data_IF_586894987472
#
_entry.id   IF_586894987472
#
_cell.length_a   1.000
_cell.length_b   1.000
_cell.length_c   1.000
_cell.angle_alpha   90.00
_cell.angle_beta   90.00
_cell.angle_gamma   90.00
#
_symmetry.space_group_name_H-M   'P 1'
#
loop_
_entity.id
_entity.type
_entity.pdbx_description
1 polymer ?
#
# COMPACT_ATOMS: atom_id res chain seq x y z
N UNK A 1 19.12 -8.65 0.20
CA UNK A 1 19.33 -9.89 -0.32
C UNK A 1 18.21 -10.81 0.27
N UNK A 2 18.22 -11.77 -0.54
CA UNK A 2 16.74 -13.16 0.39
C UNK A 2 17.34 -13.93 -0.13
N UNK A 3 17.65 -14.87 1.18
CA UNK A 3 18.92 -15.62 1.51
C UNK A 3 20.38 -15.58 0.92
N UNK A 4 20.65 -16.07 -0.42
CA UNK A 4 21.91 -15.67 -0.72
C UNK A 4 21.85 -15.57 -2.38
N UNK A 5 20.42 -14.97 -2.52
CA UNK A 5 20.49 -14.29 -3.76
C UNK A 5 20.15 -12.62 -4.23
N UNK A 6 20.93 -11.96 -4.69
CA UNK A 6 20.51 -10.75 -4.92
C UNK A 6 19.64 -10.87 -6.02
N UNK A 7 18.63 -10.06 -5.59
CA UNK A 7 17.44 -9.60 -6.40
C UNK A 7 17.33 -7.90 -6.60
N UNK A 8 18.03 -7.29 -6.36
CA UNK A 8 18.03 -5.54 -6.51
C UNK A 8 19.16 -5.08 -6.88
N UNK A 9 20.36 -5.03 -8.11
CA UNK A 9 21.60 -4.80 -7.59
C UNK A 9 21.88 -3.60 -8.69
N UNK A 10 22.46 -2.48 -7.88
CA UNK A 10 22.76 -0.50 -8.06
C UNK A 10 21.31 -0.38 -9.06
N UNK A 11 20.04 -0.08 -8.42
CA UNK A 11 19.55 0.53 -8.95
C UNK A 11 19.89 2.23 -8.67
N UNK A 12 19.35 3.54 -9.83
CA UNK A 12 19.57 4.48 -9.27
C UNK A 12 18.33 4.62 -10.23
N UNK A 13 17.38 5.43 -9.94
CA UNK A 13 16.56 6.28 -10.47
C UNK A 13 15.72 7.69 -9.50
N UNK A 14 14.99 8.36 -10.20
CA UNK A 14 14.41 9.40 -9.76
C UNK A 14 12.69 9.26 -10.10
N UNK A 15 11.84 9.53 -9.49
CA UNK A 15 10.30 10.01 -9.82
C UNK A 15 10.00 11.22 -9.57
N UNK A 16 9.22 11.88 -10.55
CA UNK A 16 8.87 12.81 -10.41
C UNK A 16 7.07 13.23 -9.63
N UNK A 17 7.50 14.36 -9.02
CA UNK A 17 6.04 14.31 -8.00
C UNK A 17 4.84 14.75 -9.43
N UNK A 18 3.54 13.51 -8.59
CA UNK A 18 2.33 13.71 -9.28
C UNK A 18 2.33 12.79 -11.24
N UNK A 19 3.82 12.25 -10.82
CA UNK A 19 4.17 11.15 -12.63
C UNK A 19 3.63 9.99 -11.81
N UNK A 20 2.56 9.43 -13.16
CA UNK A 20 2.10 8.38 -12.90
C UNK A 20 3.11 7.17 -13.65
N UNK A 21 4.31 6.31 -12.57
CA UNK A 21 4.99 5.41 -13.15
C UNK A 21 4.43 3.95 -13.26
N UNK A 22 4.76 3.12 -14.13
CA UNK A 22 5.23 2.09 -14.50
C UNK A 22 6.34 1.23 -14.46
N UNK A 23 7.14 0.02 -13.31
CA UNK A 23 7.87 -0.76 -13.34
C UNK A 23 7.57 -1.77 -14.13
N UNK A 24 8.39 -1.85 -15.15
CA UNK A 24 8.17 -3.11 -16.37
C UNK A 24 9.42 -4.02 -16.07
N UNK A 25 9.44 -5.21 -16.74
CA UNK A 25 9.94 -6.23 -17.00
C UNK A 25 9.67 -8.05 -16.66
N UNK A 26 10.35 -8.94 -16.80
CA UNK A 26 9.95 -10.27 -16.93
C UNK A 26 9.67 -10.70 -15.39
N UNK A 27 9.04 -11.89 -15.16
CA UNK A 27 8.27 -12.34 -14.03
C UNK A 27 9.67 -12.71 -13.25
N UNK A 28 9.54 -12.72 -12.07
CA UNK A 28 11.00 -12.72 -11.06
C UNK A 28 12.33 -11.25 -11.30
N UNK A 29 12.05 -10.46 -12.20
CA UNK A 29 12.73 -9.33 -12.14
C UNK A 29 13.35 -8.46 -11.10
N UNK A 30 12.26 -8.88 -9.85
CA UNK A 30 12.66 -8.07 -8.60
C UNK A 30 11.44 -6.58 -8.48
N UNK A 31 10.76 -6.16 -9.63
CA UNK A 31 9.50 -5.81 -9.46
C UNK A 31 8.92 -5.32 -7.71
N UNK A 32 7.96 -6.94 -7.69
CA UNK A 32 7.46 -7.01 -6.09
C UNK A 32 8.23 -6.61 -5.41
N UNK A 33 9.53 -6.65 -5.65
CA UNK A 33 11.07 -6.64 -4.23
C UNK A 33 11.15 -5.33 -4.24
N UNK A 34 11.26 -4.49 -5.19
CA UNK A 34 11.37 -3.05 -5.59
C UNK A 34 10.53 -2.16 -4.87
N UNK A 35 8.60 -2.90 -5.27
CA UNK A 35 7.91 -2.07 -4.54
C UNK A 35 7.96 -2.07 -3.13
N UNK A 36 8.19 -3.57 -2.83
CA UNK A 36 7.91 -3.97 -0.68
C UNK A 36 9.22 -3.21 -0.51
N UNK A 37 10.59 -2.45 -1.29
CA UNK A 37 11.68 -2.00 -0.26
C UNK A 37 11.26 -0.47 -0.47
N UNK A 38 10.63 0.24 -1.25
CA UNK A 38 10.01 1.54 -1.51
C UNK A 38 9.11 1.90 0.02
N UNK A 39 7.92 0.63 -0.37
CA UNK A 39 7.02 0.36 0.91
C UNK A 39 7.67 0.44 2.06
N UNK A 40 8.50 0.44 2.71
CA UNK A 40 9.67 0.21 3.71
C UNK A 40 9.03 -1.36 4.33
N UNK A 41 8.04 -2.37 3.69
CA UNK A 41 7.74 -3.52 4.36
C UNK A 41 9.51 -4.47 4.28
N UNK A 42 10.22 -4.32 3.10
CA UNK A 42 11.02 -4.77 3.34
C UNK A 42 12.45 -4.08 3.61
N UNK A 43 13.67 -4.01 3.99
CA UNK A 43 14.84 -3.24 3.99
C UNK A 43 15.82 -3.66 3.04
N UNK A 44 16.22 -2.34 2.62
CA UNK A 44 17.53 -2.85 1.37
C UNK A 44 18.54 -2.73 2.44
N UNK A 45 19.60 -3.21 2.27
CA UNK A 45 20.91 -3.49 3.06
C UNK A 45 21.78 -2.87 2.87
N UNK A 46 21.91 -2.14 1.23
CA UNK A 46 22.92 -1.21 0.93
C UNK A 46 21.67 -0.04 0.22
N UNK A 47 22.48 1.12 0.17
CA UNK A 47 21.92 1.76 -0.94
C UNK A 47 21.01 3.09 -0.44
N UNK A 48 20.56 3.87 -0.49
CA UNK A 48 19.75 5.13 0.14
C UNK A 48 18.11 4.98 -0.70
N UNK A 49 17.22 5.01 -0.05
CA UNK A 49 16.15 5.46 -0.54
C UNK A 49 15.44 6.98 -0.33
N UNK A 50 14.82 8.32 -0.27
CA UNK A 50 14.58 9.20 -0.35
C UNK A 50 12.99 9.45 -1.09
N UNK A 51 11.69 9.88 0.01
CA UNK A 51 10.22 9.80 -0.69
C UNK A 51 10.46 10.92 0.35
N UNK A 52 9.83 11.98 -0.88
CA UNK A 52 9.30 13.36 -0.51
C UNK A 52 10.23 14.02 0.00
N UNK A 53 11.83 13.63 -0.11
CA UNK A 53 12.69 14.39 0.39
C UNK A 53 13.47 13.71 2.11
N UNK A 54 12.72 12.76 2.81
CA UNK A 54 13.06 12.28 3.83
C UNK A 54 13.51 10.92 3.42
N UNK A 55 14.76 10.79 4.12
CA UNK A 55 15.85 9.26 3.45
C UNK A 55 14.76 8.46 4.43
N UNK A 56 14.51 7.07 4.08
CA UNK A 56 13.53 5.97 4.66
C UNK A 56 13.67 5.33 5.93
N UNK A 57 15.08 5.34 6.00
CA UNK A 57 15.35 5.00 7.43
C UNK A 57 15.65 5.38 7.98
N UNK A 58 16.17 7.27 8.17
CA UNK A 58 16.31 7.66 9.18
C UNK A 58 14.49 8.23 9.66
N UNK A 59 13.77 8.91 9.20
CA UNK A 59 12.13 9.44 9.30
C UNK A 59 11.92 8.57 8.62
N UNK A 60 11.26 7.19 9.13
CA UNK A 60 10.66 5.86 8.65
C UNK A 60 9.32 6.66 8.77
N UNK A 61 8.56 6.46 9.78
CA UNK A 61 6.85 7.26 10.36
C UNK A 61 6.61 8.29 8.88
N UNK A 62 7.55 9.15 9.44
CA UNK A 62 7.16 10.45 8.30
C UNK A 62 7.02 10.06 6.66
N UNK A 63 8.31 9.32 6.19
CA UNK A 63 7.88 9.01 5.14
C UNK A 63 6.83 8.20 4.88
N UNK A 64 6.38 7.31 5.66
CA UNK A 64 5.57 5.98 5.23
C UNK A 64 3.81 6.63 5.76
N UNK A 65 4.16 7.21 6.37
CA UNK A 65 2.39 8.06 6.00
C UNK A 65 2.51 8.37 4.73
N UNK A 66 3.48 9.03 3.94
CA UNK A 66 3.38 9.77 2.71
C UNK A 66 2.62 8.51 1.32
N UNK A 67 3.11 7.30 1.89
CA UNK A 67 2.59 6.01 1.26
C UNK A 67 1.47 5.46 1.21
N UNK A 68 0.88 4.89 0.39
CA UNK A 68 -0.08 3.96 0.06
C UNK A 68 0.32 2.74 -0.47
N UNK A 69 0.39 1.16 0.06
CA UNK A 69 0.78 0.26 -0.72
C UNK A 69 -0.36 -0.76 -0.99
N UNK A 70 -0.36 -1.20 -1.59
CA UNK A 70 -1.47 -2.29 -2.45
C UNK A 70 -0.45 -3.61 -2.76
N UNK A 71 -0.45 -4.82 -1.82
CA UNK A 71 0.81 -6.27 -2.34
C UNK A 71 0.14 -6.60 -3.38
N UNK A 72 0.68 -7.92 -3.81
CA UNK A 72 0.15 -8.41 -5.38
C UNK A 72 -1.01 -9.75 -4.35
N UNK A 73 -1.04 -10.29 -3.58
CA UNK A 73 -1.44 -11.15 -2.89
C UNK A 73 -2.28 -10.59 -1.85
N UNK A 74 -3.66 -10.95 -1.58
CA UNK A 74 -4.54 -10.23 -0.95
C UNK A 74 -4.34 -10.52 0.79
N UNK A 75 -4.38 -9.75 1.51
CA UNK A 75 -3.79 -9.05 2.79
C UNK A 75 -4.65 -8.78 4.00
N UNK A 76 -6.20 -8.78 3.63
CA UNK A 76 -7.09 -8.32 4.25
C UNK A 76 -7.52 -9.76 5.14
N UNK A 77 -7.58 -9.26 6.35
CA UNK A 77 -7.68 -10.48 7.70
C UNK A 77 -9.78 -10.65 7.23
N UNK A 78 -9.26 -12.06 6.41
CA UNK A 78 -10.59 -12.96 6.52
C UNK A 78 -11.41 -13.12 7.36
N UNK A 79 -11.50 -13.28 8.75
CA UNK A 79 -12.67 -12.87 10.08
C UNK A 79 -13.30 -11.63 9.73
N UNK A 80 -13.04 -10.68 9.62
CA UNK A 80 -13.08 -9.13 9.66
C UNK A 80 -14.25 -8.80 8.03
N UNK A 81 -14.78 -7.81 8.43
CA UNK A 81 -15.65 -7.51 7.42
C UNK A 81 -14.95 -6.21 6.51
N UNK A 82 -15.21 -6.03 5.32
CA UNK A 82 -14.40 -4.91 4.73
C UNK A 82 -14.15 -3.81 5.13
N UNK A 83 -14.84 -2.96 5.57
CA UNK A 83 -14.91 -2.13 6.79
C UNK A 83 -13.99 -2.21 7.57
N UNK A 84 -14.09 -2.73 8.54
CA UNK A 84 -12.98 -3.52 9.43
C UNK A 84 -12.04 -3.05 9.90
N UNK A 85 -11.60 -4.18 8.30
CA UNK A 85 -9.85 -3.98 7.58
C UNK A 85 -9.32 -2.44 7.11
N UNK A 86 -10.56 -1.65 6.23
CA UNK A 86 -10.29 -0.22 6.15
C UNK A 86 -10.21 0.56 7.18
N UNK A 87 -10.32 0.09 8.26
CA UNK A 87 -10.72 1.19 9.64
C UNK A 87 -9.59 0.89 10.54
N UNK A 88 -9.14 -0.31 10.42
CA UNK A 88 -7.97 -0.71 11.17
C UNK A 88 -6.87 0.80 11.11
N UNK A 89 -6.83 -0.01 9.70
CA UNK A 89 -5.43 0.76 8.78
C UNK A 89 -5.69 2.70 8.97
N UNK A 90 -7.22 3.46 8.43
CA UNK A 90 -6.95 4.04 8.68
C UNK A 90 -6.83 4.91 10.64
N UNK A 91 -6.98 4.19 11.75
CA UNK A 91 -6.93 4.41 13.00
C UNK A 91 -5.54 4.19 12.88
N UNK A 92 -4.85 3.17 12.43
CA UNK A 92 -3.63 3.16 13.04
C UNK A 92 -2.26 4.36 12.69
N UNK A 93 -2.59 4.91 11.08
CA UNK A 93 -2.41 5.87 10.88
C UNK A 93 -2.63 7.58 11.35
N UNK A 94 -3.45 7.34 12.38
CA UNK A 94 -3.99 8.50 13.13
C UNK A 94 -5.14 9.45 12.77
N UNK A 95 -6.20 8.78 11.71
CA UNK A 95 -6.98 8.91 10.97
C UNK A 95 -8.37 9.27 11.90
N UNK A 96 -8.87 10.36 11.36
CA UNK A 96 -10.12 10.53 13.15
C UNK A 96 -11.43 9.70 12.26
N UNK A 97 -12.34 8.97 12.92
CA UNK A 97 -13.23 7.83 12.76
C UNK A 97 -14.06 9.02 11.48
N UNK A 98 -14.22 9.74 11.75
CA UNK A 98 -14.94 10.73 11.07
C UNK A 98 -14.93 10.87 9.46
N UNK A 99 -13.44 11.51 9.35
CA UNK A 99 -12.22 11.10 8.53
C UNK A 99 -12.72 9.68 7.49
N UNK A 100 -12.36 9.02 8.87
CA UNK A 100 -12.42 7.56 8.18
C UNK A 100 -13.21 7.03 7.08
N UNK A 101 -15.00 7.56 7.55
CA UNK A 101 -15.79 7.17 7.24
C UNK A 101 -16.46 7.93 6.03
N UNK A 102 -15.80 8.99 6.00
CA UNK A 102 -16.13 10.00 4.85
C UNK A 102 -15.25 9.17 3.79
N UNK A 103 -14.12 9.37 3.62
CA UNK A 103 -13.25 8.55 2.58
C UNK A 103 -13.64 7.06 2.38
N UNK A 104 -14.08 6.29 3.12
CA UNK A 104 -14.39 5.27 2.76
C UNK A 104 -15.59 4.84 2.16
N UNK A 105 -16.91 5.70 2.20
CA UNK A 105 -18.19 6.01 1.59
C UNK A 105 -18.04 6.48 0.08
N UNK A 106 -16.75 7.64 0.34
CA UNK A 106 -16.73 7.71 -1.61
C UNK A 106 -15.81 6.79 -2.16
N UNK A 107 -14.89 6.55 -1.79
CA UNK A 107 -13.73 5.45 -2.55
C UNK A 107 -14.58 4.14 -2.62
N UNK A 108 -15.57 3.62 -1.41
CA UNK A 108 -16.17 2.54 -2.10
C UNK A 108 -17.87 2.85 -3.19
N UNK A 109 -18.04 3.82 -3.51
CA UNK A 109 -18.96 4.60 -4.25
C UNK A 109 -18.03 4.33 -6.02
N UNK A 110 -16.80 5.47 -5.23
CA UNK A 110 -15.77 5.35 -6.93
C UNK A 110 -16.00 4.05 -7.34
N UNK A 111 -15.85 2.96 -6.88
CA UNK A 111 -15.01 1.83 -7.07
C UNK A 111 -16.18 0.76 -6.84
N UNK A 112 -17.11 0.91 -6.54
CA UNK A 112 -18.85 0.42 -7.15
C UNK A 112 -18.46 -0.82 -5.84
N UNK A 113 -18.39 -1.05 -4.80
CA UNK A 113 -18.05 -1.64 -3.86
C UNK A 113 -18.64 -1.94 -2.64
N UNK A 114 -19.72 -0.48 -2.33
CA UNK A 114 -20.31 -0.20 -1.39
C UNK A 114 -20.92 -1.17 -0.64
N UNK A 115 -21.83 -1.63 -1.19
CA UNK A 115 -22.24 -2.82 -0.68
C UNK A 115 -21.64 -4.32 -0.33
N UNK A 116 -20.80 -4.25 -0.58
CA UNK A 116 -20.03 -4.99 0.09
C UNK A 116 -19.02 -4.60 1.28
N UNK A 117 -19.20 -3.85 1.80
CA UNK A 117 -18.57 -3.09 3.23
C UNK A 117 -18.45 -4.24 4.20
N UNK A 118 -20.05 -4.03 4.51
CA UNK A 118 -20.35 -4.82 5.35
C UNK A 118 -20.54 -6.35 5.29
N UNK A 119 -19.30 -7.12 4.60
CA UNK A 119 -19.38 -8.36 4.05
C UNK A 119 -18.05 -8.75 4.35
N UNK A 120 -18.03 -9.74 5.61
CA UNK A 120 -16.80 -10.20 5.65
C UNK A 120 -15.77 -10.67 4.93
N UNK A 121 -14.33 -10.84 4.48
CA UNK A 121 -13.60 -10.96 4.01
C UNK A 121 -13.48 -12.48 2.89
N UNK A 122 -13.58 -13.06 3.80
CA UNK A 122 -13.89 -14.81 3.34
C UNK A 122 -14.85 -14.80 2.38
N UNK A 123 -16.06 -14.01 2.39
CA UNK A 123 -17.29 -14.47 1.73
C UNK A 123 -17.50 -12.99 0.48
N UNK A 124 -16.07 -12.70 -0.10
CA UNK A 124 -15.97 -11.58 -0.90
C UNK A 124 -15.26 -12.35 -1.71
N UNK A 125 -15.60 -12.35 -3.32
CA UNK A 125 -14.62 -12.20 -4.44
C UNK A 125 -13.13 -11.43 -4.39
N UNK A 126 -12.17 -12.28 -4.99
CA UNK A 126 -10.92 -11.85 -5.19
C UNK A 126 -11.03 -10.28 -5.78
N UNK A 127 -11.42 -10.17 -6.92
CA UNK A 127 -11.76 -9.32 -7.04
C UNK A 127 -12.15 -7.66 -6.56
N UNK A 128 -13.34 -7.77 -5.55
CA UNK A 128 -13.63 -7.07 -4.72
C UNK A 128 -12.50 -6.71 -3.42
N UNK A 129 -12.49 -7.64 -2.69
CA UNK A 129 -10.68 -7.98 -2.40
C UNK A 129 -10.18 -6.58 -2.53
N UNK A 130 -9.48 -6.88 -4.00
CA UNK A 130 -8.52 -6.21 -3.92
C UNK A 130 -9.01 -4.61 -4.27
N UNK A 131 -10.16 -4.16 -4.78
CA UNK A 131 -10.70 -2.87 -4.73
C UNK A 131 -10.78 -2.18 -3.64
N UNK A 132 -11.28 -3.18 -1.93
CA UNK A 132 -11.23 -2.99 -0.64
C UNK A 132 -9.15 -2.86 -0.42
N UNK A 133 -8.77 -3.35 -0.80
CA UNK A 133 -7.35 -3.18 -0.69
C UNK A 133 -6.69 -1.88 -0.63
N UNK A 134 -7.26 -1.30 -2.47
CA UNK A 134 -7.30 0.01 -2.64
C UNK A 134 -7.54 1.18 -1.89
N UNK A 135 -8.81 0.77 -1.25
CA UNK A 135 -9.55 2.01 -0.35
C UNK A 135 -8.57 1.99 0.83
N UNK A 136 -8.60 0.82 1.65
CA UNK A 136 -7.61 0.74 2.51
C UNK A 136 -6.35 1.11 2.46
N UNK A 137 -5.22 1.40 1.26
CA UNK A 137 -4.31 2.00 0.87
C UNK A 137 -4.39 3.42 0.97
N UNK A 138 -5.66 4.20 0.65
CA UNK A 138 -5.87 5.22 0.20
C UNK A 138 -6.36 6.22 1.27
N UNK A 139 -6.59 5.46 2.46
CA UNK A 139 -7.49 5.17 3.59
C UNK A 139 -6.95 6.99 4.44
N UNK A 140 -5.74 7.16 4.72
CA UNK A 140 -4.79 8.12 5.12
C UNK A 140 -3.94 9.17 4.31
N UNK A 141 -5.47 9.14 3.20
CA UNK A 141 -4.48 10.19 2.21
C UNK A 141 -3.14 9.85 1.35
N UNK A 142 -2.55 9.12 1.16
CA UNK A 142 -0.87 9.11 0.78
C UNK A 142 -0.63 10.05 -0.10
N UNK A 143 0.26 10.54 -0.65
CA UNK A 143 1.02 11.43 -1.52
C UNK A 143 1.44 10.20 -2.86
N UNK A 144 1.64 9.49 -2.54
CA UNK A 144 2.09 8.09 -3.68
C UNK A 144 1.72 6.67 -3.00
#
# INVERSE_FOLDING_TARGET
>A
MVGDKTILASLTFGIEKGSLVAIIGDNEAGKSMLLRVISGIEYQEYGQIFINGLDSKKRRNEAMLSLGFVPHELDLDPWLTLEENIRFIGMLYGESMETINTRMIQLSRELHITTYLKKMVKDISPGIIKKGMIIRALIHDPEI
#
